data_IF_623278413795
#
_entry.id   IF_623278413795
#
_cell.length_a   1.000
_cell.length_b   1.000
_cell.length_c   1.000
_cell.angle_alpha   90.00
_cell.angle_beta   90.00
_cell.angle_gamma   90.00
#
_symmetry.space_group_name_H-M   'P 1'
#
loop_
_entity.id
_entity.type
_entity.pdbx_description
1 polymer ?
#
# COMPACT_ATOMS: atom_id res chain seq x y z
N UNK A 1 -34.69 -97.28 11.39
CA UNK A 1 -35.74 -95.89 11.71
C UNK A 1 -34.29 -94.74 12.00
N UNK A 2 -34.27 -93.87 11.02
CA UNK A 2 -34.08 -92.89 10.99
C UNK A 2 -33.00 -92.17 11.84
N UNK A 3 -31.74 -91.35 10.63
CA UNK A 3 -32.19 -89.82 10.16
C UNK A 3 -31.02 -89.23 11.14
N UNK A 4 -29.89 -88.85 11.30
CA UNK A 4 -29.80 -87.44 10.70
C UNK A 4 -29.35 -86.82 11.53
N UNK A 5 -28.34 -85.72 12.19
CA UNK A 5 -27.54 -84.88 11.84
C UNK A 5 -27.29 -84.17 12.27
N UNK A 6 -25.94 -83.25 12.87
CA UNK A 6 -25.34 -82.57 12.26
C UNK A 6 -25.58 -81.18 12.90
N UNK A 7 -24.54 -80.40 13.51
CA UNK A 7 -24.82 -79.13 14.05
C UNK A 7 -25.43 -78.47 14.67
N UNK A 8 -24.53 -78.69 15.80
CA UNK A 8 -24.32 -77.48 17.01
C UNK A 8 -23.55 -76.69 17.28
N UNK A 9 -22.38 -76.40 16.07
CA UNK A 9 -20.93 -75.42 16.17
C UNK A 9 -21.42 -74.06 15.33
N UNK A 10 -22.48 -74.01 14.88
CA UNK A 10 -22.99 -72.33 14.02
C UNK A 10 -23.64 -71.52 14.67
N UNK A 11 -23.31 -70.77 16.23
CA UNK A 11 -23.66 -69.99 16.93
C UNK A 11 -22.79 -68.85 17.25
N UNK A 12 -21.28 -69.85 17.57
CA UNK A 12 -20.16 -68.79 18.22
C UNK A 12 -19.48 -68.23 17.42
N UNK A 13 -19.41 -68.43 15.95
CA UNK A 13 -18.43 -68.01 14.61
C UNK A 13 -18.91 -66.75 14.29
N UNK A 14 -20.03 -65.75 14.93
CA UNK A 14 -20.35 -64.50 14.33
C UNK A 14 -19.79 -63.30 15.24
N UNK A 15 -18.26 -62.67 14.67
CA UNK A 15 -17.48 -61.91 15.58
C UNK A 15 -17.98 -60.95 15.19
N UNK A 16 -18.34 -60.46 14.12
CA UNK A 16 -19.36 -58.88 13.68
C UNK A 16 -20.40 -59.29 12.96
N UNK A 17 -21.54 -58.48 12.91
CA UNK A 17 -22.06 -58.24 11.75
C UNK A 17 -21.91 -56.97 10.92
N UNK A 18 -21.41 -56.87 9.78
CA UNK A 18 -21.20 -55.77 8.38
C UNK A 18 -22.12 -56.01 8.26
N UNK A 19 -23.06 -54.30 8.48
CA UNK A 19 -24.49 -53.98 7.36
C UNK A 19 -24.22 -53.21 6.29
N UNK A 20 -24.26 -54.10 5.42
CA UNK A 20 -23.64 -53.75 4.02
C UNK A 20 -24.75 -52.65 2.83
N UNK A 21 -25.50 -52.41 4.01
CA UNK A 21 -26.51 -51.52 3.62
C UNK A 21 -26.41 -51.00 4.62
N UNK A 22 -26.06 -49.30 4.68
CA UNK A 22 -26.38 -48.26 5.67
C UNK A 22 -27.57 -47.80 5.30
N UNK A 23 -29.04 -47.75 5.63
CA UNK A 23 -30.13 -46.99 5.07
C UNK A 23 -29.82 -45.57 5.90
N UNK A 24 -29.52 -44.86 4.97
CA UNK A 24 -29.36 -43.71 5.84
C UNK A 24 -30.35 -42.41 5.79
N UNK A 25 -30.39 -41.99 6.87
CA UNK A 25 -32.19 -41.47 7.13
C UNK A 25 -32.21 -40.39 6.12
N UNK A 26 -33.19 -39.99 5.67
CA UNK A 26 -33.72 -38.67 5.08
C UNK A 26 -33.11 -37.31 5.96
N UNK A 27 -33.18 -37.38 6.82
CA UNK A 27 -32.90 -36.06 7.94
C UNK A 27 -31.44 -35.91 7.50
N UNK A 28 -30.12 -36.74 7.50
CA UNK A 28 -29.01 -37.09 7.20
C UNK A 28 -28.62 -36.74 5.59
N UNK A 29 -29.76 -36.58 4.89
CA UNK A 29 -29.63 -36.67 3.54
C UNK A 29 -29.46 -34.73 3.65
N UNK A 30 -30.68 -34.37 3.89
CA UNK A 30 -31.20 -33.16 3.94
C UNK A 30 -30.13 -32.13 4.76
N UNK A 31 -29.98 -33.04 5.94
CA UNK A 31 -28.54 -31.67 6.66
C UNK A 31 -27.30 -31.80 5.54
N UNK A 32 -26.60 -32.93 5.29
CA UNK A 32 -25.83 -32.94 4.26
C UNK A 32 -26.11 -32.25 3.70
N UNK A 33 -27.08 -31.94 2.77
CA UNK A 33 -27.41 -31.26 1.67
C UNK A 33 -27.39 -29.90 1.90
N UNK A 34 -28.22 -29.18 2.74
CA UNK A 34 -28.05 -27.74 3.60
C UNK A 34 -26.99 -27.63 3.94
N UNK A 35 -25.80 -28.05 4.63
CA UNK A 35 -24.52 -28.04 4.86
C UNK A 35 -23.71 -27.63 3.33
N UNK A 36 -23.70 -28.37 3.10
CA UNK A 36 -23.06 -27.97 1.34
C UNK A 36 -23.23 -26.58 0.60
N UNK A 37 -24.45 -26.72 0.82
CA UNK A 37 -25.29 -25.18 0.22
C UNK A 37 -25.05 -24.08 0.68
N UNK A 38 -24.87 -24.23 2.31
CA UNK A 38 -24.53 -22.95 2.95
C UNK A 38 -23.29 -22.78 3.26
N UNK A 39 -22.31 -24.02 2.64
CA UNK A 39 -20.97 -24.07 2.86
C UNK A 39 -20.38 -23.32 1.22
N UNK A 40 -21.30 -23.53 0.27
CA UNK A 40 -21.26 -23.12 -0.91
C UNK A 40 -21.70 -21.23 -1.20
N UNK A 41 -22.70 -21.27 -0.12
CA UNK A 41 -22.93 -19.50 0.27
C UNK A 41 -22.17 -18.74 1.08
N UNK A 42 -21.32 -19.23 2.12
CA UNK A 42 -20.39 -18.98 2.58
C UNK A 42 -19.04 -18.74 1.88
N UNK A 43 -18.81 -19.61 1.39
CA UNK A 43 -17.27 -19.23 -0.07
C UNK A 43 -17.69 -18.29 -0.61
N UNK A 44 -18.95 -18.19 -1.62
CA UNK A 44 -19.20 -17.36 -2.05
C UNK A 44 -19.16 -15.55 -1.44
N UNK A 45 -19.72 -15.78 -0.37
CA UNK A 45 -19.50 -14.42 0.69
C UNK A 45 -18.05 -14.00 1.18
N UNK A 46 -17.47 -15.01 1.56
CA UNK A 46 -16.04 -15.07 1.26
C UNK A 46 -15.04 -14.23 0.56
N UNK A 47 -15.55 -14.75 -0.55
CA UNK A 47 -14.77 -14.05 -2.07
C UNK A 47 -15.61 -12.74 -2.37
N UNK A 48 -16.82 -12.51 -1.97
CA UNK A 48 -17.13 -10.70 -2.38
C UNK A 48 -16.42 -10.13 -1.13
N UNK A 49 -16.49 -10.35 0.30
CA UNK A 49 -15.64 -9.88 1.21
C UNK A 49 -14.44 -9.77 0.85
N UNK A 50 -13.95 -10.64 0.42
CA UNK A 50 -11.65 -10.72 0.11
C UNK A 50 -11.72 -9.43 -1.23
N UNK A 51 -12.29 -9.62 -2.70
CA UNK A 51 -12.47 -8.52 -2.98
C UNK A 51 -12.63 -7.34 -2.58
N UNK A 52 -14.10 -6.98 -2.05
CA UNK A 52 -14.33 -5.78 -1.43
C UNK A 52 -13.03 -5.06 -0.40
N UNK A 53 -12.83 -6.21 0.45
CA UNK A 53 -11.09 -5.54 1.07
C UNK A 53 -10.30 -5.43 0.28
N UNK A 54 -10.28 -5.97 -0.50
CA UNK A 54 -8.51 -6.18 -1.23
C UNK A 54 -8.86 -4.46 -2.60
N UNK A 55 -10.19 -4.25 -3.24
CA UNK A 55 -10.37 -3.19 -3.46
C UNK A 55 -10.61 -1.72 -2.33
N UNK A 56 -11.03 -1.56 -1.37
CA UNK A 56 -10.79 -0.63 -0.58
C UNK A 56 -9.10 -0.56 -0.19
N UNK A 57 -8.85 -1.51 0.16
CA UNK A 57 -7.07 -1.04 0.36
C UNK A 57 -6.30 -0.74 -1.05
N UNK A 58 -6.40 -0.84 -1.76
CA UNK A 58 -6.05 -0.47 -3.56
C UNK A 58 -6.60 1.02 -3.21
N UNK A 59 -7.27 1.46 -2.95
CA UNK A 59 -8.28 2.92 -3.46
C UNK A 59 -7.52 3.49 -1.89
N UNK A 60 -7.26 2.60 -0.44
CA UNK A 60 -6.42 3.87 0.00
C UNK A 60 -5.19 3.84 -0.04
N UNK A 61 -4.45 3.11 -0.28
CA UNK A 61 -2.83 2.71 -0.87
C UNK A 61 -3.05 3.61 -2.11
N UNK A 62 -4.02 4.05 -3.20
CA UNK A 62 -4.19 5.29 -4.03
C UNK A 62 -3.89 6.26 -3.62
N UNK A 63 -4.82 6.85 -2.48
CA UNK A 63 -5.34 7.92 -1.71
C UNK A 63 -3.76 8.69 -1.15
N UNK A 64 -3.46 7.40 -0.65
CA UNK A 64 -2.65 7.90 -0.23
C UNK A 64 -1.04 8.41 -0.60
N UNK A 65 -0.66 7.54 -1.77
CA UNK A 65 0.29 8.11 -2.37
C UNK A 65 -0.32 9.38 -3.56
N UNK A 66 -1.24 9.58 -3.73
CA UNK A 66 -1.69 10.58 -4.40
C UNK A 66 -1.45 11.71 -3.21
N UNK A 67 -2.26 11.84 -2.18
CA UNK A 67 -1.59 12.86 -0.72
C UNK A 67 -0.33 13.52 -1.24
N UNK A 68 0.18 11.96 -0.93
CA UNK A 68 2.01 12.41 -0.52
C UNK A 68 2.73 12.94 -1.98
N UNK A 69 2.12 12.57 -2.99
CA UNK A 69 2.62 13.10 -4.55
C UNK A 69 2.30 14.49 -4.54
N UNK A 70 0.98 15.17 -4.19
CA UNK A 70 0.11 16.36 -3.95
C UNK A 70 1.20 17.59 -3.57
N UNK A 71 1.59 16.56 -2.10
CA UNK A 71 2.41 17.09 -1.24
C UNK A 71 3.59 17.44 -1.73
N UNK A 72 4.57 16.94 -2.56
CA UNK A 72 5.74 16.87 -3.07
C UNK A 72 5.17 18.04 -4.26
N UNK A 73 4.41 18.30 -4.76
CA UNK A 73 4.01 18.82 -6.15
C UNK A 73 4.01 19.99 -5.72
N UNK A 74 3.41 20.74 -4.66
CA UNK A 74 2.68 22.01 -4.32
C UNK A 74 4.36 22.38 -3.68
N UNK A 75 5.32 21.65 -2.72
CA UNK A 75 6.56 21.57 -2.41
C UNK A 75 7.51 22.47 -3.51
N UNK A 76 7.60 21.57 -4.53
CA UNK A 76 8.40 22.25 -6.02
C UNK A 76 7.66 23.41 -6.20
N UNK A 77 6.20 23.99 -6.53
CA UNK A 77 5.61 24.69 -6.95
C UNK A 77 6.31 25.72 -6.24
N UNK A 78 6.37 25.69 -4.46
CA UNK A 78 6.81 27.13 -3.80
C UNK A 78 8.11 27.15 -3.73
N UNK A 79 9.19 26.34 -4.76
CA UNK A 79 10.42 26.48 -4.51
C UNK A 79 10.37 27.13 -5.90
N UNK A 80 9.62 26.83 -6.84
CA UNK A 80 10.07 27.17 -8.13
C UNK A 80 9.16 28.75 -8.05
N UNK A 81 8.45 29.40 -7.26
CA UNK A 81 8.12 31.00 -7.38
C UNK A 81 8.84 31.06 -6.44
N UNK A 82 9.25 30.61 -5.46
CA UNK A 82 10.35 31.76 -4.91
C UNK A 82 11.29 31.92 -5.49
N UNK A 83 12.16 30.89 -6.40
CA UNK A 83 13.43 30.92 -7.26
C UNK A 83 13.23 32.14 -8.55
N UNK A 84 12.03 32.31 -8.56
CA UNK A 84 11.51 32.93 -9.85
C UNK A 84 11.06 34.44 -9.53
N UNK A 85 10.85 34.69 -8.54
CA UNK A 85 10.53 36.12 -7.58
C UNK A 85 11.96 36.59 -7.91
N UNK A 86 12.86 35.74 -6.99
CA UNK A 86 14.46 36.48 -6.67
C UNK A 86 14.89 36.32 -7.70
N UNK A 87 14.71 35.61 -8.91
CA UNK A 87 15.52 36.19 -10.47
C UNK A 87 14.77 37.20 -11.32
N UNK A 88 13.22 37.50 -10.84
CA UNK A 88 12.70 38.77 -11.34
C UNK A 88 13.20 39.78 -10.76
N UNK A 89 13.31 39.68 -9.20
CA UNK A 89 13.83 41.01 -8.53
C UNK A 89 15.70 41.10 -8.99
N UNK A 90 16.75 40.37 -9.03
CA UNK A 90 17.54 40.15 -9.64
C UNK A 90 17.71 41.10 -10.88
N UNK A 91 17.10 41.11 -11.68
CA UNK A 91 16.85 41.49 -12.94
C UNK A 91 16.25 42.97 -13.01
N UNK A 92 16.00 43.26 -11.78
CA UNK A 92 15.37 44.99 -11.75
C UNK A 92 16.71 45.91 -10.79
N UNK A 93 17.40 44.60 -9.87
CA UNK A 93 18.13 45.61 -9.04
C UNK A 93 19.43 44.53 -9.45
N UNK A 94 20.94 45.13 -9.99
CA UNK A 94 22.23 44.94 -9.99
C UNK A 94 22.90 44.50 -8.89
N UNK A 95 22.46 44.77 -7.37
CA UNK A 95 23.08 44.37 -6.28
C UNK A 95 22.29 43.15 -6.26
N UNK A 96 21.95 42.84 -6.61
CA UNK A 96 21.39 40.95 -6.08
C UNK A 96 22.29 40.29 -6.81
N UNK A 97 22.97 39.13 -5.77
CA UNK A 97 23.15 37.84 -6.65
C UNK A 97 22.71 36.91 -7.36
N UNK A 98 22.38 36.18 -8.40
CA UNK A 98 21.57 35.68 -9.44
C UNK A 98 21.65 34.79 -8.95
N UNK A 99 22.00 33.99 -7.74
CA UNK A 99 21.50 32.68 -7.08
C UNK A 99 20.98 32.44 -5.63
N UNK A 100 20.76 31.69 -5.39
CA UNK A 100 20.41 31.07 -3.88
C UNK A 100 20.50 29.97 -2.93
N UNK A 101 21.34 30.07 -2.22
CA UNK A 101 21.69 28.80 -1.34
C UNK A 101 20.40 27.85 -1.30
N UNK A 102 20.57 26.48 -1.08
CA UNK A 102 19.69 25.69 -0.91
C UNK A 102 18.79 25.77 0.32
N UNK A 103 20.16 25.91 1.48
CA UNK A 103 19.95 26.01 2.54
C UNK A 103 19.03 27.02 3.10
N UNK A 104 19.23 27.95 2.38
CA UNK A 104 18.11 29.19 2.83
C UNK A 104 17.04 29.15 2.15
N UNK A 105 16.86 28.74 1.04
CA UNK A 105 15.30 28.49 0.27
C UNK A 105 14.72 27.68 1.09
N UNK A 106 15.72 26.45 1.66
CA UNK A 106 14.64 25.87 2.54
C UNK A 106 14.46 26.85 3.88
N UNK A 107 14.97 27.45 4.67
CA UNK A 107 14.39 27.64 6.09
C UNK A 107 13.32 29.13 5.53
N UNK A 108 13.44 29.47 4.04
CA UNK A 108 12.25 30.35 3.88
C UNK A 108 11.08 30.13 3.53
N UNK A 109 10.91 28.68 3.02
CA UNK A 109 9.86 28.04 2.88
C UNK A 109 9.26 27.05 4.00
N UNK A 110 9.83 26.58 4.66
CA UNK A 110 9.71 25.78 5.88
C UNK A 110 10.36 26.59 7.34
N UNK A 111 9.03 26.86 7.90
CA UNK A 111 9.35 27.12 9.57
C UNK A 111 9.92 26.35 10.40
N UNK A 112 10.65 26.73 11.61
CA UNK A 112 11.31 25.83 12.16
C UNK A 112 10.57 24.78 12.97
N UNK A 113 9.37 25.03 13.22
CA UNK A 113 8.22 24.33 13.79
C UNK A 113 7.94 22.63 13.04
N UNK A 114 8.04 23.03 11.90
CA UNK A 114 7.56 21.82 10.19
C UNK A 114 8.48 21.38 9.63
N UNK A 115 10.09 21.47 10.19
CA UNK A 115 11.26 20.90 9.27
C UNK A 115 11.17 19.36 9.53
N UNK A 116 10.92 18.77 10.72
CA UNK A 116 10.00 17.28 10.87
C UNK A 116 9.15 16.83 9.88
N UNK A 117 8.35 17.37 10.14
CA UNK A 117 7.22 16.95 9.00
C UNK A 117 7.41 16.82 7.50
N UNK A 118 8.02 18.59 6.82
CA UNK A 118 8.33 18.35 5.73
C UNK A 118 9.68 18.17 5.40
N UNK A 119 10.34 17.67 6.52
CA UNK A 119 12.04 17.71 6.32
C UNK A 119 11.74 16.11 4.79
N UNK A 120 10.96 15.16 4.78
CA UNK A 120 10.89 13.84 3.62
C UNK A 120 10.12 14.52 3.06
N UNK A 121 9.40 15.65 2.69
CA UNK A 121 8.99 15.98 1.07
C UNK A 121 9.88 16.99 0.99
N UNK A 122 10.33 17.71 1.14
CA UNK A 122 11.55 18.43 0.95
C UNK A 122 12.44 17.70 0.20
N UNK A 123 13.16 17.10 0.46
CA UNK A 123 14.36 16.07 -0.05
C UNK A 123 14.10 15.57 -0.85
N UNK A 124 12.99 14.34 -0.95
CA UNK A 124 12.14 14.43 -2.42
C UNK A 124 11.93 15.21 -3.38
N UNK A 125 11.38 16.79 -3.22
CA UNK A 125 11.42 17.44 -3.66
C UNK A 125 12.99 17.76 -4.48
N UNK A 126 13.29 18.12 -3.71
CA UNK A 126 15.08 18.33 -4.56
C UNK A 126 15.44 17.34 -4.93
N UNK A 127 15.36 15.94 -4.84
CA UNK A 127 15.33 14.66 -6.07
C UNK A 127 15.23 15.14 -6.99
N UNK A 128 13.31 15.17 -6.77
CA UNK A 128 12.90 15.66 -7.89
C UNK A 128 13.04 16.10 -8.94
N UNK A 129 13.68 17.50 -8.53
CA UNK A 129 14.04 19.03 -8.91
C UNK A 129 15.26 19.06 -9.79
N UNK A 130 15.84 18.18 -9.17
CA UNK A 130 17.26 17.83 -9.50
C UNK A 130 17.77 17.07 -11.05
N UNK A 131 16.63 15.90 -11.28
CA UNK A 131 16.78 14.75 -12.01
C UNK A 131 15.32 15.23 -13.77
N UNK A 132 14.35 15.95 -12.96
CA UNK A 132 13.14 16.50 -13.90
C UNK A 132 12.98 17.87 -14.29
N UNK A 133 13.78 18.68 -13.49
CA UNK A 133 13.49 20.36 -14.16
C UNK A 133 14.76 21.08 -14.60
N UNK A 134 14.78 21.18 -15.71
CA UNK A 134 15.91 21.78 -16.38
C UNK A 134 15.70 23.57 -16.19
N UNK A 135 14.63 24.00 -15.71
CA UNK A 135 14.93 25.86 -15.57
C UNK A 135 15.81 25.97 -14.30
N UNK A 136 16.43 25.00 -13.69
CA UNK A 136 16.96 25.79 -12.17
C UNK A 136 18.51 24.63 -12.40
N UNK A 137 19.55 25.50 -12.60
CA UNK A 137 20.50 24.60 -12.43
C UNK A 137 21.18 24.24 -10.58
N UNK A 138 21.47 23.45 -10.40
CA UNK A 138 22.39 23.17 -9.34
C UNK A 138 24.16 23.48 -9.08
N UNK A 139 24.84 24.43 -9.02
CA UNK A 139 26.04 24.75 -8.80
C UNK A 139 26.42 25.00 -7.02
N UNK A 140 27.73 24.34 -7.47
CA UNK A 140 28.88 24.53 -5.64
C UNK A 140 29.13 25.72 -5.82
N UNK A 141 28.82 26.70 -4.90
CA UNK A 141 29.51 28.43 -4.90
C UNK A 141 30.54 28.76 -3.71
N UNK A 142 31.31 29.09 -3.79
CA UNK A 142 31.68 29.44 -2.44
C UNK A 142 31.23 31.17 -1.97
N UNK A 143 30.49 30.71 -0.58
CA UNK A 143 30.03 31.81 -0.28
C UNK A 143 30.60 31.99 1.19
N UNK A 144 30.94 33.93 1.83
CA UNK A 144 31.47 33.89 2.44
C UNK A 144 32.74 33.16 2.80
N UNK A 145 33.68 32.61 1.91
CA UNK A 145 34.45 31.25 2.28
C UNK A 145 34.30 29.88 2.24
N UNK A 146 33.03 29.30 2.23
CA UNK A 146 32.29 27.89 2.78
C UNK A 146 32.05 27.68 1.52
N UNK A 147 32.00 26.47 1.06
CA UNK A 147 31.34 25.68 -0.41
C UNK A 147 29.94 25.70 0.47
N UNK A 148 28.90 26.37 -0.90
CA UNK A 148 27.47 26.29 -0.27
C UNK A 148 27.15 25.40 -2.17
N UNK A 149 25.55 24.43 -1.54
CA UNK A 149 25.30 24.19 -2.67
C UNK A 149 23.68 25.27 -3.37
N UNK A 150 23.79 25.95 -4.48
CA UNK A 150 23.08 27.04 -4.68
C UNK A 150 22.11 26.81 -6.23
N UNK A 151 21.47 27.28 -6.02
CA UNK A 151 20.42 27.38 -7.35
C UNK A 151 20.18 28.33 -7.64
N UNK A 152 20.85 28.11 -9.09
CA UNK A 152 20.25 29.19 -9.67
C UNK A 152 19.38 29.07 -11.27
N UNK A 153 18.41 29.99 -11.17
CA UNK A 153 17.09 29.82 -12.30
C UNK A 153 17.71 30.29 -14.19
#
# INVERSE_FOLDING_TARGET
MTSEGEDTTEVDAVRWLESTQPDMPLLCRLQRAFSIVFLRILAVLACVALVWGGVELMRYRWRRQEEDNRLMYNMIERILDALKKHAEACRHNTDLQPYLAIPHVRDMLIPPQERLKLGQVWDRAVKFLSANESRIRVESQQISGEPFTVWRW
#
